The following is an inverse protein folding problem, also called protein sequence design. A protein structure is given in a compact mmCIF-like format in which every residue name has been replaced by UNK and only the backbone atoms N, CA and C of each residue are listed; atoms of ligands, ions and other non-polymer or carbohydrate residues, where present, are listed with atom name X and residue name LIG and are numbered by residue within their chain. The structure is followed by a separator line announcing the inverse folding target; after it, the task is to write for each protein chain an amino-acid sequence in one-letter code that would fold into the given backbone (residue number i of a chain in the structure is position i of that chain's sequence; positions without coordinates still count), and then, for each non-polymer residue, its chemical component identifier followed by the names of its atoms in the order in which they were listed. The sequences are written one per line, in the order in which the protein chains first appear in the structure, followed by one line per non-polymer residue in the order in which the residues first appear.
data_IF_021885109212
#
_entry.id   IF_021885109212
#
_cell.length_a   1.000
_cell.length_b   1.000
_cell.length_c   1.000
_cell.angle_alpha   90.00
_cell.angle_beta   90.00
_cell.angle_gamma   90.00
#
_symmetry.space_group_name_H-M   'P 1'
#
loop_
_entity.id
_entity.type
_entity.pdbx_description
1 polymer ?
#
# COMPACT_ATOMS: atom_id res chain seq x y z
N UNK A 1 -15.48 2.44 9.70
CA UNK A 1 -14.09 2.26 10.05
C UNK A 1 -13.03 2.76 9.23
N UNK A 2 -11.90 3.43 9.62
CA UNK A 2 -10.89 4.52 8.85
C UNK A 2 -10.35 3.10 8.21
N UNK A 3 -10.53 3.58 6.68
CA UNK A 3 -9.65 2.57 5.68
C UNK A 3 -8.42 3.57 5.17
N UNK A 4 -7.25 2.69 5.31
CA UNK A 4 -5.92 2.99 4.67
C UNK A 4 -5.35 2.08 3.28
N UNK A 5 -4.45 2.59 2.47
CA UNK A 5 -4.10 2.23 1.31
C UNK A 5 -2.06 1.99 1.92
N UNK A 6 -1.80 1.18 2.25
CA UNK A 6 -0.20 1.40 1.89
C UNK A 6 0.46 0.95 0.70
N UNK A 7 1.71 1.87 1.09
CA UNK A 7 2.55 1.68 -1.04
C UNK A 7 4.02 1.51 -0.17
N UNK A 8 4.51 0.70 -0.59
CA UNK A 8 5.40 -0.20 -0.37
C UNK A 8 6.70 -0.71 -1.37
N UNK A 9 7.92 -0.44 -1.39
CA UNK A 9 8.89 -0.98 -2.36
C UNK A 9 9.75 -2.14 -2.08
N UNK A 10 9.86 -2.49 -0.69
CA UNK A 10 11.08 -3.74 -0.28
C UNK A 10 10.19 -4.37 0.88
N UNK A 11 11.45 -4.67 1.99
CA UNK A 11 10.72 -5.80 2.85
C UNK A 11 9.53 -5.48 3.62
N UNK A 12 9.01 -4.27 4.15
CA UNK A 12 7.85 -3.77 4.60
C UNK A 12 8.02 -3.59 5.85
N UNK A 13 8.90 -3.84 6.51
CA UNK A 13 8.97 -3.25 8.00
C UNK A 13 7.93 -2.45 8.96
N UNK A 14 7.99 -1.24 7.67
CA UNK A 14 6.75 -0.30 8.74
C UNK A 14 5.61 -1.13 7.85
N UNK A 15 5.15 -1.35 7.08
CA UNK A 15 4.04 -2.14 6.88
C UNK A 15 3.62 -3.13 7.53
N UNK A 16 4.81 -3.67 7.92
CA UNK A 16 4.70 -4.97 9.44
C UNK A 16 3.83 -3.94 10.84
N UNK A 17 4.92 -3.48 10.94
CA UNK A 17 4.55 -2.27 12.41
C UNK A 17 3.07 -1.63 12.19
N UNK A 18 2.66 -0.82 11.24
CA UNK A 18 1.17 -0.88 11.27
C UNK A 18 0.33 -2.14 11.38
N UNK A 19 0.52 -3.03 10.61
CA UNK A 19 -0.06 -4.07 11.09
C UNK A 19 -0.05 -4.55 12.09
N UNK A 20 0.70 -5.08 12.98
CA UNK A 20 0.91 -5.52 14.16
C UNK A 20 0.29 -4.14 15.45
N UNK A 21 0.32 -2.94 15.04
CA UNK A 21 -0.46 -1.59 15.64
C UNK A 21 -1.72 -1.68 15.76
N UNK A 22 -2.05 -2.21 14.19
CA UNK A 22 -3.93 -2.82 14.34
C UNK A 22 -4.40 -3.86 15.47
N UNK A 23 -3.49 -5.22 15.21
CA UNK A 23 -4.02 -6.28 15.47
C UNK A 23 -3.60 -6.24 17.13
N UNK A 24 -2.73 -5.31 18.10
CA UNK A 24 -2.45 -5.16 19.22
C UNK A 24 -3.89 -3.66 19.46
N UNK A 25 -4.96 -3.75 18.46
CA UNK A 25 -5.72 -2.56 19.10
C UNK A 25 -5.20 -1.03 19.28
N UNK A 26 -3.84 -1.14 19.10
CA UNK A 26 -3.02 0.88 19.17
C UNK A 26 -3.76 1.36 17.89
N UNK A 27 -3.68 0.89 17.02
CA UNK A 27 -4.40 2.05 15.55
C UNK A 27 -5.51 1.19 15.54
N UNK A 28 -7.05 2.70 15.27
CA UNK A 28 -8.43 1.84 14.93
C UNK A 28 -8.44 2.29 13.50
N UNK A 29 -8.30 1.59 12.87
CA UNK A 29 -8.30 1.79 11.56
C UNK A 29 -7.93 0.15 10.52
N UNK A 30 -7.81 -0.08 9.32
CA UNK A 30 -8.18 -1.07 8.46
C UNK A 30 -7.47 -1.07 7.26
N UNK A 31 -6.05 -1.93 7.27
CA UNK A 31 -5.62 -1.90 5.84
C UNK A 31 -6.33 -2.57 4.96
N UNK A 32 -7.11 -1.41 4.36
CA UNK A 32 -7.94 -2.36 2.72
C UNK A 32 -7.05 -2.92 1.65
N UNK A 33 -5.70 -2.15 1.40
CA UNK A 33 -5.05 -3.07 0.34
C UNK A 33 -3.69 -2.44 0.63
N UNK A 34 -2.40 -3.41 0.46
CA UNK A 34 -1.36 -2.90 0.12
C UNK A 34 -1.00 -2.68 -1.54
N UNK A 35 -0.27 -1.48 -2.03
CA UNK A 35 -0.09 -1.70 -3.44
C UNK A 35 1.84 -1.73 -3.26
N UNK A 36 2.14 -2.51 -3.85
CA UNK A 36 3.94 -2.80 -4.19
C UNK A 36 4.09 -2.37 -5.44
N UNK A 37 5.10 -1.36 -5.94
CA UNK A 37 6.20 -0.79 -6.64
C UNK A 37 6.34 -1.85 -7.45
N UNK A 38 6.63 -3.17 -7.03
CA UNK A 38 7.08 -4.18 -7.92
C UNK A 38 6.59 -5.78 -7.98
N UNK A 39 6.87 -6.63 -8.41
CA UNK A 39 6.37 -8.36 -7.86
C UNK A 39 7.81 -8.26 -6.94
N UNK A 40 7.04 -10.54 -5.91
CA UNK A 40 8.47 -10.68 -5.25
C UNK A 40 8.63 -9.37 -3.91
N UNK A 41 8.15 -8.46 -3.92
CA UNK A 41 8.64 -7.86 -2.75
C UNK A 41 8.16 -8.68 -1.37
N UNK A 42 8.61 -8.56 -0.33
CA UNK A 42 8.50 -9.03 0.88
C UNK A 42 7.31 -8.28 1.85
N UNK A 43 7.52 -7.09 1.51
CA UNK A 43 5.70 -6.18 1.85
C UNK A 43 4.75 -7.10 1.42
N UNK A 44 4.34 -7.40 0.46
CA UNK A 44 3.20 -8.91 -0.20
C UNK A 44 2.87 -9.77 0.44
N UNK A 45 3.73 -10.16 0.54
CA UNK A 45 4.24 -11.35 1.38
C UNK A 45 3.41 -11.08 2.84
N UNK A 46 3.85 -10.28 3.33
CA UNK A 46 3.24 -9.52 4.75
C UNK A 46 2.00 -9.66 4.94
N UNK A 47 1.59 -8.81 3.48
CA UNK A 47 0.32 -8.25 3.57
C UNK A 47 -1.20 -9.84 3.22
N UNK A 48 -0.08 -10.28 2.58
CA UNK A 48 -0.75 -12.47 1.77
C UNK A 48 -1.15 -12.92 3.37
N UNK A 49 0.08 -12.56 4.43
CA UNK A 49 -0.30 -13.65 5.36
C UNK A 49 -1.03 -13.00 6.26
N UNK A 50 -1.53 -11.85 6.15
CA UNK A 50 -3.01 -11.21 7.09
C UNK A 50 -4.15 -11.29 5.88
N UNK A 51 -4.31 -11.48 4.76
CA UNK A 51 -5.05 -11.91 3.79
C UNK A 51 -5.79 -10.27 3.36
N UNK A 52 -4.26 -9.67 3.22
CA UNK A 52 -5.25 -8.28 3.02
C UNK A 52 -4.59 -8.17 1.73
N UNK A 53 -5.76 -7.05 0.92
CA UNK A 53 -5.41 -7.46 -0.73
C UNK A 53 -4.54 -6.73 -1.10
N UNK A 54 -3.92 -7.31 -2.04
CA UNK A 54 -2.52 -7.06 -2.84
C UNK A 54 -2.95 -6.27 -4.00
N UNK A 55 -1.93 -5.02 -4.67
CA UNK A 55 -2.00 -4.58 -5.89
C UNK A 55 -0.50 -4.63 -6.61
N UNK A 56 0.22 -5.14 -7.52
CA UNK A 56 1.40 -4.50 -8.07
C UNK A 56 1.26 -3.59 -9.00
N UNK A 57 1.87 -2.33 -8.69
CA UNK A 57 1.12 -1.15 -9.83
C UNK A 57 2.98 -0.73 -9.94
N UNK A 58 3.73 -1.08 -11.49
CA UNK A 58 4.74 -0.87 -11.59
C UNK A 58 5.32 0.32 -12.41
N UNK A 59 6.50 1.20 -11.54
CA UNK A 59 6.98 2.35 -12.37
C UNK A 59 7.24 1.79 -14.16
N UNK A 60 7.54 0.53 -14.12
CA UNK A 60 8.29 -0.26 -15.13
C UNK A 60 6.88 -0.10 -16.44
N UNK A 61 5.59 -0.50 -16.26
CA UNK A 61 4.76 -0.94 -16.73
C UNK A 61 3.74 -0.04 -17.05
N UNK A 62 3.63 1.27 -15.90
CA UNK A 62 2.52 2.20 -16.15
C UNK A 62 3.82 4.01 -16.23
N UNK A 63 4.66 3.93 -15.94
CA UNK A 63 5.64 4.95 -16.22
C UNK A 63 5.34 6.26 -15.81
N UNK A 64 4.71 7.34 -16.17
CA UNK A 64 4.46 8.58 -16.01
C UNK A 64 3.26 8.03 -15.29
N UNK A 65 2.32 7.59 -15.67
CA UNK A 65 0.40 7.10 -15.46
C UNK A 65 0.64 6.67 -13.94
N UNK A 66 2.04 6.31 -13.38
CA UNK A 66 1.45 4.99 -12.19
C UNK A 66 1.09 5.74 -10.98
N UNK A 67 0.97 7.33 -10.71
CA UNK A 67 -0.09 7.63 -10.03
C UNK A 67 -1.70 7.67 -10.33
N UNK A 68 -1.96 7.96 -11.51
CA UNK A 68 -3.50 7.88 -12.32
C UNK A 68 -3.68 5.97 -11.31
N UNK A 69 -2.60 4.86 -11.72
CA UNK A 69 -3.31 3.91 -11.71
C UNK A 69 -3.28 3.57 -10.44
N UNK A 70 -3.05 4.35 -9.64
CA UNK A 70 -3.01 3.68 -7.77
C UNK A 70 -3.98 4.60 -7.45
N UNK A 71 -4.74 5.71 -7.80
CA UNK A 71 -5.41 6.46 -7.89
C UNK A 71 -6.97 5.96 -8.25
N UNK A 72 -6.81 5.31 -9.17
CA UNK A 72 -7.96 4.73 -9.77
C UNK A 72 -8.08 3.24 -8.85
N UNK A 73 -7.25 2.86 -8.55
CA UNK A 73 -7.20 1.57 -7.51
C UNK A 73 -8.19 1.91 -6.34
N UNK A 74 -7.49 3.18 -5.27
CA UNK A 74 -8.05 3.39 -4.39
C UNK A 74 -9.55 4.17 -4.40
N UNK A 75 -9.53 5.15 -5.69
CA UNK A 75 -10.47 6.01 -5.08
C UNK A 75 -12.05 5.39 -4.34
N UNK A 76 -12.48 5.96 -3.65
CA UNK A 76 -13.51 5.51 -3.06
C UNK A 76 -14.13 4.83 -2.09
N UNK A 77 -12.58 4.18 -2.00
CA UNK A 77 -12.35 2.13 -1.41
C UNK A 77 -11.57 3.10 0.58
N UNK A 78 -10.91 3.79 0.38
CA UNK A 78 -9.91 4.20 1.22
C UNK A 78 -9.97 5.87 1.70
N UNK A 79 -9.40 6.38 2.88
CA UNK A 79 -9.82 7.77 3.67
C UNK A 79 -8.04 7.89 3.42
N UNK A 80 -7.16 7.18 3.34
CA UNK A 80 -5.50 7.19 3.71
C UNK A 80 -4.82 6.66 2.80
N UNK A 81 -3.87 7.24 2.26
CA UNK A 81 -2.96 6.74 1.47
C UNK A 81 -1.59 6.79 2.37
N UNK A 82 -0.66 5.91 2.47
CA UNK A 82 0.32 5.42 3.71
C UNK A 82 1.45 5.14 2.73
N UNK A 83 2.48 5.89 2.82
CA UNK A 83 4.11 5.42 1.78
C UNK A 83 5.08 5.10 2.95
N UNK A 84 4.82 3.57 3.13
CA UNK A 84 5.47 2.79 4.00
C UNK A 84 7.02 2.08 3.22
N UNK A 85 7.47 2.46 3.44
CA UNK A 85 9.01 2.85 2.38
C UNK A 85 8.85 2.38 0.78
N UNK A 86 8.03 3.85 0.07
CA UNK A 86 7.90 3.59 -1.17
C UNK A 86 8.31 4.49 -1.85
N UNK A 87 9.32 3.77 -2.49
CA UNK A 87 10.35 4.81 -3.37
C UNK A 87 10.41 4.75 -4.97
N UNK A 88 8.98 5.27 -5.07
CA UNK A 88 8.88 6.25 -6.60
C UNK A 88 8.17 7.19 -5.83
N UNK A 89 8.28 8.29 -6.60
CA UNK A 89 7.96 9.62 -6.88
C UNK A 89 6.84 10.01 -7.13
N UNK A 90 5.56 10.08 -6.41
CA UNK A 90 4.61 10.29 -6.67
C UNK A 90 4.00 11.77 -7.80
N UNK A 91 2.77 11.98 -8.80
CA UNK A 91 3.27 12.57 -9.48
C UNK A 91 1.39 13.06 -9.82
N UNK A 92 1.02 14.51 -9.87
CA UNK A 92 -0.30 14.48 -10.02
C UNK A 92 -1.18 15.06 -8.80
N UNK A 93 -2.40 14.80 -9.23
CA UNK A 93 -3.34 15.05 -7.90
C UNK A 93 -3.37 13.72 -7.08
N UNK A 94 -2.26 13.38 -6.21
CA UNK A 94 -2.79 12.07 -5.12
C UNK A 94 -1.77 12.57 -3.98
#
# INVERSE_FOLDING_TARGET
MFKIAVLASGGGTNLQSIIDSIDNGKLNCKIEMVIGSKEGIFALDRAKKKGIKTYVVSKKEYKDTTSDKILELIKGKVDLIVLAGYLSILQGDI
#
